data_IF_221597541426
#
_entry.id   IF_221597541426
#
_cell.length_a   1.000
_cell.length_b   1.000
_cell.length_c   1.000
_cell.angle_alpha   90.00
_cell.angle_beta   90.00
_cell.angle_gamma   90.00
#
_symmetry.space_group_name_H-M   'P 1'
#
loop_
_entity.id
_entity.type
_entity.pdbx_description
1 polymer ?
#
# COMPACT_ATOMS: atom_id res chain seq x y z
N UNK A 1 -2.12 -25.42 -7.44
CA UNK A 1 -2.58 -24.17 -7.01
C UNK A 1 -1.39 -23.48 -6.15
N UNK A 2 -1.80 -24.10 -4.99
CA UNK A 2 -1.20 -23.97 -3.58
C UNK A 2 0.40 -24.34 -3.60
N UNK A 3 0.88 -25.65 -4.41
CA UNK A 3 2.28 -26.05 -4.96
C UNK A 3 3.09 -25.20 -6.02
N UNK A 4 2.22 -24.06 -6.29
CA UNK A 4 2.85 -23.01 -7.35
C UNK A 4 2.73 -21.61 -7.00
N UNK A 5 2.15 -21.54 -6.07
CA UNK A 5 2.33 -20.03 -5.13
C UNK A 5 3.28 -20.35 -3.95
N UNK A 6 3.30 -21.64 -3.48
CA UNK A 6 4.65 -22.30 -2.61
C UNK A 6 5.90 -22.27 -3.44
N UNK A 7 5.84 -22.43 -4.49
CA UNK A 7 7.19 -22.32 -5.17
C UNK A 7 7.70 -20.75 -5.73
N UNK A 8 6.62 -19.98 -5.70
CA UNK A 8 6.76 -18.54 -6.25
C UNK A 8 7.41 -17.68 -4.43
N UNK A 9 6.47 -18.15 -3.69
CA UNK A 9 6.74 -17.58 -2.24
C UNK A 9 7.90 -18.12 -1.39
N UNK A 10 7.76 -19.50 -1.21
CA UNK A 10 8.74 -20.27 -0.23
C UNK A 10 7.53 -20.64 0.36
N UNK A 11 8.07 -21.73 1.44
CA UNK A 11 7.42 -22.88 2.01
C UNK A 11 8.07 -22.93 3.66
N UNK A 12 8.85 -21.85 3.62
CA UNK A 12 9.70 -22.13 4.85
C UNK A 12 8.88 -21.14 5.74
N UNK A 13 8.37 -22.14 6.87
CA UNK A 13 8.07 -21.49 8.21
C UNK A 13 9.55 -20.76 8.80
N UNK A 14 9.34 -19.62 8.71
CA UNK A 14 10.54 -18.99 9.44
C UNK A 14 11.71 -19.04 10.62
N UNK A 15 12.42 -19.69 10.78
CA UNK A 15 13.17 -19.96 11.82
C UNK A 15 13.74 -19.20 12.52
N UNK A 16 12.71 -18.15 13.13
CA UNK A 16 13.19 -16.72 14.51
C UNK A 16 14.29 -16.94 15.82
N UNK A 17 14.51 -18.19 15.60
CA UNK A 17 15.03 -18.27 17.02
C UNK A 17 16.50 -18.84 16.48
N UNK A 18 16.96 -18.92 15.15
CA UNK A 18 18.33 -19.68 14.75
C UNK A 18 19.14 -18.18 14.75
N UNK A 19 18.45 -17.22 14.73
CA UNK A 19 19.27 -15.77 14.04
C UNK A 19 19.17 -14.90 15.13
N UNK A 20 20.78 -14.46 15.82
CA UNK A 20 20.97 -13.68 16.48
C UNK A 20 20.97 -11.90 16.37
N UNK A 21 21.00 -11.75 14.84
CA UNK A 21 19.96 -10.30 14.66
C UNK A 21 19.15 -10.07 15.09
N UNK A 22 19.23 -8.37 15.18
CA UNK A 22 17.84 -7.66 15.61
C UNK A 22 16.08 -8.44 14.39
N UNK A 23 15.14 -8.11 15.50
CA UNK A 23 14.39 -8.78 14.77
C UNK A 23 13.67 -7.30 14.95
N UNK A 24 13.02 -6.73 13.62
CA UNK A 24 11.90 -5.56 13.32
C UNK A 24 10.45 -5.68 13.25
N UNK A 25 9.81 -5.16 13.57
CA UNK A 25 8.35 -5.67 13.20
C UNK A 25 7.96 -4.23 13.12
N UNK A 26 7.55 -3.45 12.39
CA UNK A 26 6.69 -2.45 12.17
C UNK A 26 7.43 -1.86 13.30
N UNK A 27 8.43 -0.77 13.11
CA UNK A 27 8.84 0.22 13.86
C UNK A 27 9.06 -0.97 15.57
N UNK A 28 9.42 -1.87 16.26
CA UNK A 28 10.06 -2.35 17.16
C UNK A 28 10.88 -3.47 16.80
N UNK A 29 11.76 -3.39 17.91
CA UNK A 29 12.73 -4.19 17.61
C UNK A 29 12.65 -5.47 18.95
N UNK A 30 12.99 -6.22 18.80
CA UNK A 30 12.88 -7.46 19.59
C UNK A 30 14.52 -8.34 19.53
N UNK A 31 14.94 -8.49 20.33
CA UNK A 31 16.26 -8.96 20.72
C UNK A 31 16.67 -10.46 21.11
N UNK A 32 17.07 -11.42 20.85
CA UNK A 32 17.36 -12.48 21.32
C UNK A 32 18.63 -12.02 21.75
N UNK A 33 18.76 -12.28 23.53
CA UNK A 33 19.71 -12.00 24.60
C UNK A 33 20.48 -13.45 24.58
N UNK A 34 21.65 -13.22 23.71
CA UNK A 34 22.86 -13.66 24.06
C UNK A 34 23.01 -14.80 25.59
N UNK A 35 22.84 -14.10 26.30
CA UNK A 35 23.76 -14.34 28.24
C UNK A 35 22.41 -14.13 29.28
N UNK A 36 22.67 -15.47 29.35
CA UNK A 36 21.93 -16.32 30.71
C UNK A 36 22.62 -17.59 30.78
N UNK A 37 23.76 -17.39 31.30
CA UNK A 37 24.14 -18.60 31.87
C UNK A 37 23.56 -19.50 32.43
N UNK A 38 23.39 -20.87 32.20
CA UNK A 38 22.98 -21.98 33.18
C UNK A 38 21.94 -21.76 34.59
N UNK A 39 20.70 -21.71 34.59
CA UNK A 39 19.77 -22.42 35.23
C UNK A 39 18.30 -21.50 35.30
N UNK A 40 18.00 -20.88 34.10
CA UNK A 40 16.41 -20.02 34.34
C UNK A 40 15.70 -20.41 32.84
N UNK A 41 14.70 -20.74 32.72
CA UNK A 41 13.78 -20.98 31.85
C UNK A 41 13.35 -19.70 30.64
N UNK A 42 14.29 -18.55 30.81
CA UNK A 42 13.63 -17.34 30.53
C UNK A 42 14.37 -16.99 28.74
N UNK A 43 15.23 -17.98 28.28
CA UNK A 43 15.30 -17.36 27.01
C UNK A 43 13.90 -17.39 25.64
N UNK A 44 13.58 -17.49 26.26
CA UNK A 44 11.82 -17.29 25.05
C UNK A 44 11.88 -15.88 25.58
N UNK A 45 11.83 -14.41 26.49
CA UNK A 45 11.03 -13.12 26.51
C UNK A 45 10.82 -12.61 25.41
N UNK A 46 11.90 -12.64 24.48
CA UNK A 46 12.37 -11.74 23.49
C UNK A 46 11.52 -12.44 22.12
N UNK A 47 11.66 -13.47 21.82
CA UNK A 47 10.58 -13.86 20.42
C UNK A 47 9.35 -14.28 21.14
N UNK A 48 8.96 -14.78 22.16
CA UNK A 48 7.77 -14.83 22.63
C UNK A 48 6.48 -12.90 22.75
N UNK A 49 7.45 -12.05 23.13
CA UNK A 49 7.18 -10.86 22.97
C UNK A 49 6.73 -10.99 21.14
N UNK A 50 7.67 -11.43 20.33
CA UNK A 50 7.39 -11.12 19.00
C UNK A 50 6.30 -12.38 18.44
N UNK A 51 6.34 -12.91 18.71
CA UNK A 51 5.41 -14.35 18.59
C UNK A 51 3.93 -13.29 18.50
N UNK A 52 3.77 -13.07 19.82
CA UNK A 52 2.65 -11.88 20.68
C UNK A 52 2.52 -10.82 19.65
N UNK A 53 3.42 -10.17 19.15
CA UNK A 53 3.14 -8.64 18.36
C UNK A 53 2.58 -9.52 16.73
N UNK A 54 3.30 -10.58 16.18
CA UNK A 54 3.01 -10.93 14.97
C UNK A 54 1.62 -11.49 14.93
N UNK A 55 1.29 -12.62 15.85
CA UNK A 55 0.06 -12.83 15.46
C UNK A 55 -0.95 -12.01 16.06
N UNK A 56 -0.81 -10.93 16.66
CA UNK A 56 -1.89 -9.66 17.06
C UNK A 56 -1.55 -8.95 15.51
N UNK A 57 -1.55 -9.01 14.81
CA UNK A 57 -1.83 -8.01 13.50
C UNK A 57 -2.55 -8.65 12.53
N UNK A 58 -3.17 -7.41 12.27
CA UNK A 58 -5.11 -8.13 11.49
C UNK A 58 -4.22 -9.06 10.42
N UNK A 59 -4.74 -9.79 9.90
CA UNK A 59 -4.79 -11.00 8.95
C UNK A 59 -5.62 -10.85 7.53
N UNK A 60 -6.11 -10.07 6.83
CA UNK A 60 -6.86 -10.68 5.89
C UNK A 60 -6.36 -11.39 4.47
N UNK A 61 -7.53 -12.55 4.92
CA UNK A 61 -7.06 -13.12 3.23
C UNK A 61 -8.08 -13.66 2.31
N UNK A 62 -7.93 -14.31 1.17
CA UNK A 62 -9.23 -14.61 0.07
C UNK A 62 -10.25 -15.02 0.85
N UNK A 63 -11.76 -14.21 0.08
CA UNK A 63 -12.85 -14.64 0.99
C UNK A 63 -13.18 -15.56 -0.36
N UNK A 64 -14.50 -16.27 0.43
CA UNK A 64 -15.97 -16.76 -0.53
C UNK A 64 -16.97 -16.66 0.00
N UNK A 65 -17.93 -16.80 -0.46
CA UNK A 65 -19.22 -16.75 0.04
C UNK A 65 -19.91 -15.42 0.53
N UNK A 66 -19.69 -14.00 -0.04
CA UNK A 66 -20.02 -12.63 0.44
C UNK A 66 -20.71 -11.89 -1.14
N UNK A 67 -21.44 -11.09 -0.76
CA UNK A 67 -22.69 -10.92 -1.99
C UNK A 67 -21.71 -10.49 -2.97
N UNK A 68 -22.48 -11.19 -4.57
CA UNK A 68 -21.60 -10.54 -5.86
C UNK A 68 -21.27 -9.22 -6.09
N UNK A 69 -20.34 -8.96 -6.50
CA UNK A 69 -19.69 -7.38 -6.23
C UNK A 69 -20.11 -7.07 -7.57
N UNK A 70 -21.05 -5.38 -7.38
CA UNK A 70 -21.62 -4.83 -8.33
C UNK A 70 -22.43 -5.52 -9.34
N UNK A 71 -22.23 -5.61 -10.36
CA UNK A 71 -22.70 -6.22 -11.88
C UNK A 71 -22.41 -7.23 -12.19
N UNK A 72 -21.10 -7.85 -11.45
CA UNK A 72 -20.36 -8.87 -11.66
C UNK A 72 -20.72 -10.12 -10.98
N UNK A 73 -20.23 -11.25 -11.14
CA UNK A 73 -20.68 -12.96 -10.47
C UNK A 73 -19.52 -13.38 -9.52
N UNK A 74 -18.61 -12.29 -9.46
CA UNK A 74 -17.97 -12.55 -8.50
C UNK A 74 -18.71 -12.78 -6.94
N UNK A 75 -18.44 -13.87 -6.20
CA UNK A 75 -19.07 -13.91 -5.15
C UNK A 75 -17.42 -14.63 -4.21
N UNK A 76 -16.16 -14.53 -4.35
CA UNK A 76 -15.20 -15.16 -4.20
C UNK A 76 -13.77 -14.18 -5.08
N UNK A 77 -13.14 -13.68 -3.62
CA UNK A 77 -11.45 -13.44 -4.37
C UNK A 77 -10.58 -13.77 -4.66
N UNK A 78 -10.83 -15.11 -4.58
CA UNK A 78 -9.82 -15.74 -4.60
C UNK A 78 -8.97 -15.91 -6.34
N UNK A 79 -7.26 -15.64 -6.39
CA UNK A 79 -6.68 -15.95 -7.24
C UNK A 79 -6.99 -14.36 -7.80
N UNK A 80 -7.19 -13.10 -7.48
CA UNK A 80 -7.17 -12.41 -8.06
C UNK A 80 -6.95 -11.07 -6.95
N UNK A 81 -7.51 -10.94 -5.54
CA UNK A 81 -8.16 -9.70 -4.74
C UNK A 81 -6.90 -10.00 -3.81
N UNK A 82 -5.77 -10.64 -4.35
CA UNK A 82 -4.50 -10.53 -3.19
C UNK A 82 -3.64 -9.15 -2.99
N UNK A 83 -3.38 -8.04 -3.91
CA UNK A 83 -3.06 -7.03 -3.66
C UNK A 83 -4.34 -5.93 -2.73
N UNK A 84 -5.39 -6.13 -2.64
CA UNK A 84 -6.53 -5.58 -2.36
C UNK A 84 -6.43 -5.94 -0.89
N UNK A 85 -6.49 -7.63 -0.92
CA UNK A 85 -6.18 -8.22 1.04
C UNK A 85 -4.71 -7.67 1.67
N UNK A 86 -3.85 -7.43 0.67
CA UNK A 86 -2.54 -6.76 1.46
C UNK A 86 -2.71 -5.56 1.60
N UNK A 87 -3.02 -4.77 0.63
CA UNK A 87 -3.57 -3.36 1.56
C UNK A 87 -5.01 -3.03 2.58
N UNK A 88 -5.62 -4.25 2.47
CA UNK A 88 -6.60 -4.21 3.88
C UNK A 88 -5.88 -4.22 4.48
N UNK A 89 -5.03 -4.95 5.34
CA UNK A 89 -4.03 -5.38 5.92
C UNK A 89 -3.15 -4.13 7.03
N UNK A 90 -2.69 -3.42 5.71
CA UNK A 90 -1.79 -2.06 5.75
C UNK A 90 -2.56 -0.66 6.65
N UNK A 91 -3.89 -0.57 5.95
CA UNK A 91 -4.62 -0.13 6.24
C UNK A 91 -5.30 -0.32 7.77
N UNK A 92 -5.85 -1.96 7.91
CA UNK A 92 -6.18 -2.34 9.01
C UNK A 92 -5.28 -2.18 10.43
N UNK A 93 -3.49 -1.82 10.00
CA UNK A 93 -2.93 -1.55 11.17
C UNK A 93 -2.77 -0.42 11.21
N UNK A 94 -3.01 0.52 10.53
CA UNK A 94 -2.86 1.95 10.69
C UNK A 94 -4.10 2.75 11.60
N UNK A 95 -5.45 1.86 11.57
CA UNK A 95 -6.58 1.79 12.26
C UNK A 95 -6.06 1.31 13.49
N UNK A 96 -5.68 0.15 13.65
CA UNK A 96 -5.18 -0.46 14.81
C UNK A 96 -4.46 0.50 15.50
N UNK A 97 -3.41 0.89 15.26
CA UNK A 97 -2.25 1.74 16.13
C UNK A 97 -2.95 3.36 16.56
N UNK A 98 -3.72 4.10 15.39
CA UNK A 98 -4.85 5.13 15.80
C UNK A 98 -5.66 4.80 16.97
N UNK A 99 -6.28 4.11 17.06
CA UNK A 99 -7.31 3.63 17.90
C UNK A 99 -6.57 3.06 19.17
N UNK A 100 -5.81 2.02 19.21
CA UNK A 100 -5.12 1.17 20.24
C UNK A 100 -4.19 1.03 20.55
N UNK A 101 -2.94 2.18 19.63
CA UNK A 101 -1.70 2.15 19.84
C UNK A 101 -0.94 1.20 19.29
N UNK A 102 0.34 1.55 19.18
CA UNK A 102 1.39 0.23 18.53
C UNK A 102 1.42 -1.13 19.17
N UNK A 103 1.55 -0.37 20.49
CA UNK A 103 1.85 -1.23 21.61
C UNK A 103 0.62 -2.57 22.43
N UNK A 104 -0.54 -2.41 21.52
CA UNK A 104 -1.92 -3.16 21.66
C UNK A 104 -1.02 -4.44 21.01
N UNK A 105 -1.85 -5.72 22.12
CA UNK A 105 -1.99 -7.16 21.84
C UNK A 105 -3.07 -7.61 21.61
N UNK A 106 -3.07 -8.26 20.92
CA UNK A 106 -4.69 -9.03 20.84
C UNK A 106 -4.43 -10.24 22.21
N UNK A 107 -5.94 -9.82 22.88
CA UNK A 107 -6.15 -10.76 24.13
C UNK A 107 -6.50 -12.25 24.02
N UNK A 108 -6.29 -12.95 24.70
CA UNK A 108 -6.28 -14.51 24.46
C UNK A 108 -7.54 -15.42 24.65
N UNK A 109 -8.49 -13.81 25.74
CA UNK A 109 -9.84 -14.75 26.03
C UNK A 109 -10.79 -13.19 25.48
N UNK A 110 -12.45 -13.52 25.60
CA UNK A 110 -13.33 -12.67 25.27
C UNK A 110 -13.45 -11.88 26.79
N UNK A 111 -14.47 -11.29 26.71
CA UNK A 111 -14.87 -10.41 25.67
C UNK A 111 -13.51 -9.12 24.70
N UNK A 112 -13.91 -9.32 23.99
CA UNK A 112 -13.06 -8.10 23.15
C UNK A 112 -13.18 -6.67 23.16
N UNK A 113 -11.64 -5.88 23.52
CA UNK A 113 -12.57 -4.34 23.18
C UNK A 113 -13.33 -4.05 22.22
N UNK A 114 -13.94 -3.31 22.53
CA UNK A 114 -15.10 -3.06 21.24
C UNK A 114 -14.75 -2.15 20.06
N UNK A 115 -13.27 -1.51 20.36
CA UNK A 115 -12.96 -0.80 19.44
C UNK A 115 -12.08 -1.37 18.42
N UNK A 116 -11.42 -2.70 18.87
CA UNK A 116 -10.76 -3.47 18.07
C UNK A 116 -11.96 -4.47 17.36
N UNK A 117 -13.40 -4.73 17.71
CA UNK A 117 -14.16 -5.42 16.69
C UNK A 117 -14.78 -4.20 15.78
N UNK A 118 -14.78 -3.34 16.16
CA UNK A 118 -15.38 -2.19 15.02
C UNK A 118 -14.40 -2.00 13.70
N UNK A 119 -13.24 -1.91 14.58
CA UNK A 119 -11.96 -1.90 13.29
C UNK A 119 -12.16 -3.36 12.41
N UNK A 120 -12.24 -4.08 12.88
CA UNK A 120 -12.14 -5.63 11.93
C UNK A 120 -13.40 -5.50 11.47
N UNK A 121 -14.92 -4.86 11.58
CA UNK A 121 -16.00 -5.09 11.09
C UNK A 121 -16.26 -4.07 9.81
N UNK A 122 -14.80 -3.23 9.70
CA UNK A 122 -14.75 -1.98 8.68
C UNK A 122 -14.63 -2.88 7.26
N UNK A 123 -13.66 -4.02 7.79
CA UNK A 123 -12.99 -4.92 6.53
C UNK A 123 -14.05 -6.36 5.96
N UNK A 124 -15.52 -6.18 6.53
CA UNK A 124 -16.01 -7.25 6.23
C UNK A 124 -16.70 -7.17 4.62
N UNK A 125 -16.81 -8.67 3.98
CA UNK A 125 -16.77 -8.86 2.89
C UNK A 125 -18.25 -8.12 2.40
N UNK A 126 -18.65 -7.01 2.31
CA UNK A 126 -20.32 -6.55 2.04
C UNK A 126 -20.29 -4.81 1.47
N UNK A 127 -20.94 -4.38 1.09
CA UNK A 127 -20.84 -3.16 0.90
C UNK A 127 -21.42 -2.36 1.93
N UNK A 128 -21.94 -2.74 2.63
CA UNK A 128 -22.52 -2.11 3.85
C UNK A 128 -20.93 -1.63 4.67
N UNK A 129 -20.17 -2.53 4.30
CA UNK A 129 -18.90 -1.98 5.15
C UNK A 129 -17.61 -1.23 4.67
N UNK A 130 -17.49 -0.05 5.30
CA UNK A 130 -16.41 1.44 4.34
C UNK A 130 -15.46 0.72 3.51
N UNK A 131 -14.64 -0.44 4.41
CA UNK A 131 -13.69 -0.29 3.64
C UNK A 131 -13.68 -1.85 3.20
N UNK A 132 -14.48 -2.64 2.48
CA UNK A 132 -14.62 -4.08 2.17
C UNK A 132 -14.38 -4.37 0.60
N UNK A 133 -14.02 -5.31 -0.15
CA UNK A 133 -13.45 -5.20 -1.73
C UNK A 133 -14.17 -5.06 -2.08
N UNK A 134 -15.90 -4.54 -1.88
CA UNK A 134 -16.60 -4.33 -2.92
C UNK A 134 -16.41 -2.56 -3.07
N UNK A 135 -16.23 -1.95 -1.89
CA UNK A 135 -16.28 -0.69 -2.17
C UNK A 135 -14.56 -0.05 -2.82
N UNK A 136 -13.74 -0.78 -2.05
CA UNK A 136 -12.53 -0.44 -2.98
C UNK A 136 -12.41 -0.80 -4.50
N UNK A 137 -13.37 -1.65 -4.80
CA UNK A 137 -13.74 -1.85 -6.67
C UNK A 137 -13.85 -0.77 -7.00
N UNK A 138 -15.22 -0.43 -6.22
CA UNK A 138 -16.17 0.94 -6.48
C UNK A 138 -15.15 1.84 -6.64
N UNK A 139 -14.35 2.24 -5.79
CA UNK A 139 -13.18 3.51 -5.71
C UNK A 139 -12.22 3.17 -6.40
N UNK A 140 -11.91 2.54 -6.85
CA UNK A 140 -10.88 2.07 -7.85
C UNK A 140 -11.11 1.62 -8.95
N UNK A 141 -12.25 1.91 -9.92
CA UNK A 141 -12.92 1.76 -11.08
C UNK A 141 -12.38 2.69 -11.79
N UNK A 142 -11.84 3.92 -11.85
CA UNK A 142 -10.93 5.00 -12.73
C UNK A 142 -9.88 4.61 -12.65
N UNK A 143 -9.20 4.02 -12.15
CA UNK A 143 -7.91 2.98 -12.17
C UNK A 143 -7.59 1.64 -13.06
N UNK A 144 -8.94 1.74 -13.45
CA UNK A 144 -9.33 0.30 -14.15
C UNK A 144 -9.38 -0.95 -12.75
N UNK A 145 -9.58 -0.85 -11.82
CA UNK A 145 -9.89 -1.67 -11.01
C UNK A 145 -11.42 -2.25 -11.06
N UNK A 146 -11.70 -3.69 -11.65
CA UNK A 146 -12.50 -4.24 -11.95
C UNK A 146 -12.65 -6.19 -10.88
N UNK A 147 -13.92 -6.49 -10.58
CA UNK A 147 -13.50 -7.73 -10.03
C UNK A 147 -13.10 -9.11 -10.94
N UNK A 148 -12.52 -9.40 -10.70
CA UNK A 148 -11.43 -10.54 -11.12
C UNK A 148 -10.05 -10.09 -11.83
N UNK A 149 -9.94 -8.81 -11.84
CA UNK A 149 -8.65 -8.41 -12.26
C UNK A 149 -7.58 -7.63 -10.93
N UNK A 150 -6.32 -8.58 -11.68
CA UNK A 150 -5.15 -8.00 -10.24
C UNK A 150 -4.57 -6.31 -10.44
N UNK A 151 -4.09 -5.77 -9.39
CA UNK A 151 -4.29 -4.43 -9.02
C UNK A 151 -2.51 -4.17 -9.14
N UNK A 152 -2.13 -3.04 -9.16
CA UNK A 152 -0.38 -3.16 -8.60
C UNK A 152 -1.02 -2.03 -7.40
N UNK A 153 -0.05 -2.05 -6.90
CA UNK A 153 0.81 -1.26 -5.77
C UNK A 153 -0.06 0.40 -5.81
N UNK A 154 0.70 1.05 -6.86
CA UNK A 154 0.08 2.39 -7.14
C UNK A 154 -1.22 2.25 -7.16
N UNK A 155 -2.00 1.78 -7.99
CA UNK A 155 -2.89 2.38 -8.65
C UNK A 155 -4.33 1.41 -7.04
N UNK A 156 -3.53 0.40 -6.11
CA UNK A 156 -4.29 0.49 -4.60
C UNK A 156 -4.12 1.64 -3.92
N UNK A 157 -2.79 2.60 -3.78
CA UNK A 157 -2.91 3.64 -2.93
C UNK A 157 -3.72 4.47 -3.26
N UNK A 158 -4.09 4.98 -4.80
CA UNK A 158 -4.80 5.46 -5.29
C UNK A 158 -6.45 5.32 -4.91
N UNK A 159 -6.78 3.94 -4.78
CA UNK A 159 -7.95 3.39 -4.70
C UNK A 159 -8.15 3.88 -3.19
N UNK A 160 -7.54 3.65 -2.31
CA UNK A 160 -7.53 4.20 -0.84
C UNK A 160 -7.79 5.44 -0.68
N UNK A 161 -7.24 6.48 -1.37
CA UNK A 161 -7.36 7.82 -1.38
C UNK A 161 -8.43 8.02 -1.79
N UNK A 162 -8.96 8.00 -2.89
CA UNK A 162 -10.41 7.89 -3.56
C UNK A 162 -11.43 7.61 -2.46
N UNK A 163 -11.38 6.39 -2.17
CA UNK A 163 -12.15 6.07 -1.35
C UNK A 163 -12.74 6.86 0.27
N UNK A 164 -11.25 7.26 0.94
CA UNK A 164 -11.23 7.73 1.68
C UNK A 164 -11.42 9.18 1.60
N UNK A 165 -11.22 9.86 0.40
CA UNK A 165 -12.17 11.05 -0.10
C UNK A 165 -13.92 11.31 -0.19
N UNK A 166 -14.27 9.67 -0.69
CA UNK A 166 -15.97 9.34 -1.12
C UNK A 166 -16.61 9.47 -0.20
N UNK A 167 -16.17 8.69 1.06
CA UNK A 167 -16.45 8.40 2.34
C UNK A 167 -16.77 9.57 3.01
N UNK A 168 -16.09 10.89 2.88
CA UNK A 168 -16.02 12.03 3.78
C UNK A 168 -16.83 12.16 2.86
N UNK A 169 -17.18 12.78 1.49
CA UNK A 169 -17.99 13.81 1.10
C UNK A 169 -19.63 13.58 0.80
N UNK A 170 -19.60 11.91 1.39
CA UNK A 170 -21.04 11.10 0.90
C UNK A 170 -21.28 11.01 2.74
N UNK A 171 -21.32 11.62 3.73
CA UNK A 171 -21.11 11.39 4.91
C UNK A 171 -22.28 12.05 5.62
N UNK A 172 -23.45 11.34 4.63
CA UNK A 172 -25.17 12.26 5.18
C UNK A 172 -25.23 12.05 6.78
N UNK A 173 -25.86 13.39 7.27
CA UNK A 173 -25.71 13.68 8.50
C UNK A 173 -26.57 12.29 9.58
N UNK A 174 -27.23 12.17 8.26
CA UNK A 174 -28.10 10.36 9.01
C UNK A 174 -27.95 9.34 8.57
N UNK A 175 -26.97 9.04 7.65
CA UNK A 175 -26.05 7.69 7.29
C UNK A 175 -24.69 7.55 7.77
N UNK A 176 -23.90 7.35 8.65
CA UNK A 176 -22.57 7.52 9.59
C UNK A 176 -22.17 6.86 8.65
N UNK A 177 -21.71 6.81 6.99
CA UNK A 177 -21.03 5.90 6.47
C UNK A 177 -19.43 5.90 7.08
N UNK A 178 -19.08 4.94 7.81
CA UNK A 178 -17.67 4.91 8.23
C UNK A 178 -16.57 5.21 8.03
N UNK A 179 -15.85 6.94 8.33
CA UNK A 179 -14.74 7.27 6.98
C UNK A 179 -13.32 6.95 7.43
N UNK A 180 -12.34 6.88 7.41
CA UNK A 180 -10.96 6.74 7.93
C UNK A 180 -10.67 8.10 8.79
N UNK A 181 -10.35 8.12 10.08
CA UNK A 181 -9.50 8.99 11.16
C UNK A 181 -8.94 9.91 10.72
N UNK A 182 -8.27 9.71 9.59
CA UNK A 182 -6.73 9.88 9.19
C UNK A 182 -6.82 10.62 7.47
N UNK A 183 -5.84 11.56 6.87
CA UNK A 183 -5.50 11.92 5.95
C UNK A 183 -5.16 11.17 5.46
N UNK A 184 -5.41 10.24 3.75
CA UNK A 184 -4.07 10.08 3.39
C UNK A 184 -3.44 10.27 2.20
N UNK A 185 -2.13 10.16 2.19
CA UNK A 185 -0.98 11.39 1.27
C UNK A 185 -0.38 9.77 0.33
N UNK A 186 -0.38 9.44 -0.54
CA UNK A 186 -0.11 9.07 -1.97
C UNK A 186 1.36 9.62 -2.05
N UNK A 187 2.41 9.45 -1.96
CA UNK A 187 3.64 9.97 -2.60
C UNK A 187 3.82 9.58 -3.76
N UNK A 188 3.88 10.00 -4.90
CA UNK A 188 4.24 9.71 -6.16
C UNK A 188 5.33 11.22 -6.58
N UNK A 189 6.12 10.79 -7.25
CA UNK A 189 6.70 11.16 -8.38
C UNK A 189 6.12 12.44 -8.85
N UNK A 190 6.92 13.75 -9.75
CA UNK A 190 6.59 14.51 -10.78
C UNK A 190 5.51 14.04 -11.63
N UNK A 191 4.60 14.73 -12.30
CA UNK A 191 3.23 14.01 -13.23
C UNK A 191 3.08 12.33 -12.70
N UNK A 192 2.61 11.99 -11.17
CA UNK A 192 1.87 10.80 -10.72
C UNK A 192 3.46 9.78 -11.02
N UNK A 193 4.61 10.35 -11.30
CA UNK A 193 5.44 9.11 -11.34
C UNK A 193 5.95 8.89 -12.64
N UNK A 194 5.12 9.63 -13.64
CA UNK A 194 5.30 9.41 -14.92
C UNK A 194 6.89 9.64 -15.61
N UNK A 195 7.54 10.99 -14.96
CA UNK A 195 8.51 11.37 -15.10
C UNK A 195 10.00 10.12 -14.16
N UNK A 196 9.46 9.58 -13.85
CA UNK A 196 10.71 9.03 -12.72
C UNK A 196 11.19 9.43 -11.78
N UNK A 197 12.20 9.32 -10.77
CA UNK A 197 12.61 9.73 -10.07
C UNK A 197 12.23 9.11 -8.27
N UNK A 198 12.79 9.44 -7.91
CA UNK A 198 12.70 8.85 -6.04
C UNK A 198 11.34 9.74 -5.69
N UNK A 199 9.69 9.47 -5.05
CA UNK A 199 9.19 10.10 -4.70
C UNK A 199 9.35 11.06 -3.95
N UNK A 200 8.86 12.07 -3.64
CA UNK A 200 9.05 13.29 -2.55
C UNK A 200 8.03 13.56 -1.35
N UNK A 201 8.61 13.49 -0.31
CA UNK A 201 7.28 13.91 0.39
C UNK A 201 7.21 15.42 0.96
N UNK A 202 6.47 15.79 0.24
CA UNK A 202 6.19 17.23 0.21
C UNK A 202 5.32 18.02 1.74
N UNK A 203 6.04 18.36 2.55
CA UNK A 203 5.34 19.34 4.01
C UNK A 203 4.38 19.79 3.23
N UNK A 204 4.43 21.07 2.19
CA UNK A 204 3.27 21.67 2.14
C UNK A 204 1.98 20.81 1.43
N UNK A 205 2.15 20.23 0.84
CA UNK A 205 1.23 19.08 0.22
C UNK A 205 0.80 17.92 1.81
N UNK A 206 1.38 17.77 2.50
CA UNK A 206 0.72 17.05 3.80
C UNK A 206 0.57 18.14 4.96
N UNK A 207 0.51 19.64 4.92
CA UNK A 207 0.04 20.18 5.73
C UNK A 207 -1.37 20.99 4.94
N UNK A 208 -1.45 20.95 3.31
CA UNK A 208 -2.45 20.89 2.73
C UNK A 208 -3.72 20.07 3.54
N UNK A 209 -3.01 18.86 3.21
CA UNK A 209 -4.18 17.36 2.89
C UNK A 209 -4.55 17.30 4.28
N UNK A 210 -4.33 17.81 5.67
CA UNK A 210 -4.90 17.91 6.88
C UNK A 210 -5.41 19.10 7.06
N UNK A 211 -5.45 20.68 6.67
CA UNK A 211 -6.48 21.59 6.46
C UNK A 211 -7.51 20.72 6.16
N UNK A 212 -7.20 20.41 4.86
CA UNK A 212 -8.31 20.23 4.07
C UNK A 212 -9.21 18.86 4.79
N UNK A 213 -8.68 17.88 5.37
CA UNK A 213 -9.28 17.02 5.89
C UNK A 213 -9.94 17.52 7.52
N UNK A 214 -9.51 18.15 8.21
CA UNK A 214 -9.97 18.85 9.71
C UNK A 214 -10.91 20.33 8.77
N UNK A 215 -11.45 20.51 7.48
CA UNK A 215 -12.05 21.83 6.89
C UNK A 215 -11.56 23.48 7.45
N UNK A 216 -9.98 23.58 7.71
CA UNK A 216 -9.88 24.03 8.37
C UNK A 216 -9.72 24.44 10.21
N UNK A 217 -10.11 23.48 10.97
CA UNK A 217 -10.26 23.26 12.16
C UNK A 217 -9.06 23.38 12.50
N UNK A 218 -8.24 22.18 12.35
CA UNK A 218 -7.24 21.89 12.88
C UNK A 218 -5.79 21.78 12.14
N UNK A 219 -4.26 22.22 12.59
CA UNK A 219 -3.30 22.66 12.26
C UNK A 219 -2.57 21.42 11.50
N UNK A 220 -3.20 20.15 12.02
CA UNK A 220 -2.60 18.76 12.02
C UNK A 220 -4.03 17.61 12.19
N UNK A 221 -3.30 16.78 11.48
CA UNK A 221 -4.69 15.53 11.92
C UNK A 221 -3.99 14.33 11.50
N UNK A 222 -4.07 13.23 12.18
CA UNK A 222 -3.43 11.96 11.69
C UNK A 222 -3.27 11.72 10.36
N UNK A 223 -2.24 10.79 9.85
CA UNK A 223 -2.05 10.71 8.60
C UNK A 223 -1.67 9.50 8.27
N UNK A 224 -1.99 8.84 7.08
CA UNK A 224 -1.65 7.64 6.73
C UNK A 224 -0.79 7.92 4.92
N UNK A 225 0.14 7.78 5.20
CA UNK A 225 1.40 7.84 4.55
C UNK A 225 1.87 6.69 3.30
N UNK A 226 1.35 6.71 1.95
CA UNK A 226 1.58 6.01 0.87
C UNK A 226 2.53 5.92 -0.40
N UNK A 227 4.07 5.34 -0.28
CA UNK A 227 4.87 5.37 -0.95
C UNK A 227 4.88 4.56 -2.13
N UNK A 228 3.76 4.29 -3.09
CA UNK A 228 4.20 3.28 -4.42
C UNK A 228 5.80 3.57 -4.60
N UNK A 229 6.32 2.48 -5.25
CA UNK A 229 8.04 2.65 -5.73
C UNK A 229 7.58 1.60 -6.71
N UNK A 230 8.74 1.71 -7.48
CA UNK A 230 9.13 0.65 -8.57
C UNK A 230 10.93 0.82 -8.42
N UNK A 231 11.88 -0.44 -7.75
CA UNK A 231 12.68 -1.03 -7.45
C UNK A 231 13.49 -1.31 -8.78
N UNK A 232 13.50 -1.71 -9.82
CA UNK A 232 14.03 -2.50 -10.67
C UNK A 232 12.92 -2.55 -11.83
N UNK A 233 13.35 -3.47 -12.73
CA UNK A 233 12.64 -4.18 -13.34
C UNK A 233 12.29 -5.44 -13.70
N UNK A 234 13.20 -6.14 -13.01
CA UNK A 234 12.45 -8.00 -12.88
C UNK A 234 12.41 -8.03 -11.66
N UNK A 235 13.97 -7.58 -10.22
CA UNK A 235 13.99 -7.99 -9.55
C UNK A 235 14.29 -6.67 -7.84
N UNK A 236 14.01 -6.32 -7.41
CA UNK A 236 14.92 -5.40 -6.54
C UNK A 236 16.23 -4.86 -6.56
N UNK A 237 17.06 -3.48 -7.29
CA UNK A 237 18.08 -3.44 -7.25
C UNK A 237 18.75 -3.79 -5.57
N UNK A 238 19.81 -4.52 -5.95
CA UNK A 238 20.34 -4.66 -4.66
C UNK A 238 20.86 -3.38 -3.73
N UNK A 239 20.90 -2.56 -4.26
CA UNK A 239 21.25 -0.97 -3.66
C UNK A 239 20.46 -0.98 -3.03
N UNK A 240 19.02 -0.90 -3.18
CA UNK A 240 17.90 -0.93 -2.05
C UNK A 240 17.76 -1.27 -1.34
N UNK A 241 18.09 -2.91 -0.81
CA UNK A 241 17.99 -3.98 -0.14
C UNK A 241 18.02 -3.06 1.38
N UNK A 242 19.04 -2.32 1.64
CA UNK A 242 19.59 -2.13 2.73
C UNK A 242 18.54 -0.92 3.51
N UNK A 243 18.06 -0.07 2.16
CA UNK A 243 17.48 0.83 2.57
C UNK A 243 15.98 0.98 3.39
N UNK A 244 15.47 -0.55 2.29
CA UNK A 244 13.90 -1.32 2.21
C UNK A 244 14.41 -1.75 3.79
N UNK A 245 15.09 -2.13 4.24
CA UNK A 245 15.08 -2.75 6.05
C UNK A 245 15.10 -1.67 6.84
N UNK A 246 15.56 -1.01 6.50
CA UNK A 246 16.08 0.32 7.58
C UNK A 246 14.45 1.03 7.48
N UNK A 247 13.30 0.97 6.74
CA UNK A 247 12.07 1.53 6.91
C UNK A 247 11.17 0.73 7.78
N UNK A 248 11.50 -0.47 8.20
CA UNK A 248 11.59 -1.50 9.19
C UNK A 248 11.19 -0.98 10.37
N UNK A 249 12.30 0.05 10.58
CA UNK A 249 12.67 0.54 11.87
C UNK A 249 12.62 1.86 12.22
N UNK A 250 11.69 2.52 11.31
CA UNK A 250 10.97 3.45 12.05
C UNK A 250 9.75 3.83 12.61
N UNK A 251 9.59 3.95 13.86
CA UNK A 251 8.35 4.07 14.78
C UNK A 251 6.71 4.02 14.06
N UNK A 252 6.84 4.92 12.76
CA UNK A 252 5.75 5.24 11.71
C UNK A 252 5.61 3.80 10.88
N UNK A 253 6.37 2.97 10.80
CA UNK A 253 6.58 2.35 9.93
C UNK A 253 5.02 1.25 9.65
N UNK A 254 3.86 1.12 8.70
CA UNK A 254 2.97 0.27 8.45
C UNK A 254 3.52 -1.18 7.49
N UNK A 255 5.19 -0.90 6.99
CA UNK A 255 5.42 -2.03 6.41
C UNK A 255 5.20 -2.29 4.96
N UNK A 256 5.00 -2.89 3.93
CA UNK A 256 5.14 -2.97 2.49
C UNK A 256 4.27 -3.97 2.01
N UNK A 257 3.25 -3.67 1.32
CA UNK A 257 2.66 -4.15 0.28
C UNK A 257 3.02 -4.36 -1.02
N UNK A 258 3.32 -5.61 -1.03
CA UNK A 258 3.66 -5.69 -2.63
C UNK A 258 3.99 -7.06 -3.46
N UNK A 259 4.02 -7.56 -4.69
CA UNK A 259 4.20 -8.56 -4.87
C UNK A 259 4.15 -8.83 -6.02
N UNK A 260 4.02 -10.05 -7.15
CA UNK A 260 4.11 -10.54 -8.34
C UNK A 260 2.20 -10.77 -8.92
N UNK A 261 1.65 -10.30 -9.79
CA UNK A 261 0.56 -10.54 -9.96
C UNK A 261 0.03 -11.93 -9.22
N UNK A 262 -1.05 -11.76 -8.95
CA UNK A 262 -1.34 -12.99 -7.93
C UNK A 262 -0.98 -14.09 -6.96
N UNK A 263 0.29 -13.05 -6.08
CA UNK A 263 1.73 -13.23 -5.34
C UNK A 263 1.76 -12.19 -4.26
N UNK A 264 0.69 -11.02 -4.12
CA UNK A 264 0.57 -10.19 -3.15
C UNK A 264 1.14 -10.54 -1.92
N UNK A 265 1.59 -9.61 -0.99
CA UNK A 265 2.21 -10.26 0.26
C UNK A 265 2.03 -8.88 1.13
N UNK A 266 1.77 -8.77 2.42
CA UNK A 266 1.99 -7.56 3.15
C UNK A 266 3.20 -8.37 4.49
N UNK A 267 4.53 -7.20 4.01
CA UNK A 267 5.47 -7.69 4.62
C UNK A 267 5.72 -6.77 6.07
N UNK A 268 5.22 -7.25 7.18
CA UNK A 268 5.65 -6.43 8.27
C UNK A 268 6.49 -6.01 9.24
N UNK A 269 7.47 -7.15 8.72
CA UNK A 269 8.75 -7.16 9.60
C UNK A 269 10.07 -7.56 8.75
N UNK A 270 11.12 -7.61 9.32
CA UNK A 270 12.37 -7.90 8.39
C UNK A 270 13.49 -8.32 9.57
N UNK A 271 14.11 -9.87 9.59
CA UNK A 271 15.20 -10.26 10.10
C UNK A 271 16.30 -10.53 9.01
N UNK A 272 17.41 -9.81 9.46
CA UNK A 272 18.82 -9.93 8.15
C UNK A 272 17.89 -8.83 7.18
N UNK A 273 18.22 -10.02 5.72
CA UNK A 273 17.47 -9.26 4.93
C UNK A 273 16.71 -10.39 3.97
N UNK A 274 15.84 -11.09 5.56
CA UNK A 274 14.31 -11.87 5.08
C UNK A 274 13.01 -10.77 5.65
N UNK A 275 12.54 -10.09 4.26
CA UNK A 275 11.18 -9.91 5.16
C UNK A 275 9.98 -10.86 5.81
N UNK A 276 9.40 -10.48 6.59
CA UNK A 276 8.51 -11.12 7.55
C UNK A 276 7.02 -10.38 6.86
N UNK A 277 6.75 -11.86 6.59
CA UNK A 277 5.21 -11.23 5.67
C UNK A 277 3.54 -12.13 6.46
N UNK A 278 2.59 -11.77 6.04
CA UNK A 278 1.75 -12.01 6.23
C UNK A 278 0.59 -12.22 5.23
N UNK A 279 0.42 -13.51 4.75
CA UNK A 279 -0.22 -13.49 3.09
C UNK A 279 -1.77 -14.11 3.21
N UNK A 280 -1.66 -13.26 2.49
CA UNK A 280 -3.27 -13.12 1.82
C UNK A 280 -3.40 -14.45 1.24
N UNK A 281 -2.88 -15.36 0.95
CA UNK A 281 -3.63 -16.59 0.07
C UNK A 281 -3.80 -17.69 0.24
N UNK A 282 -4.85 -17.33 1.48
CA UNK A 282 -5.74 -18.18 2.28
C UNK A 282 -6.99 -17.97 1.94
N UNK A 283 -7.68 -19.21 1.55
CA UNK A 283 -9.10 -19.06 1.59
C UNK A 283 -9.85 -19.57 2.55
N UNK A 284 -10.84 -18.79 2.75
CA UNK A 284 -11.69 -18.35 4.35
C UNK A 284 -12.90 -18.14 4.06
N UNK A 285 -14.39 -18.72 4.51
CA UNK A 285 -15.50 -18.26 4.14
C UNK A 285 -15.87 -16.80 4.39
N UNK A 286 -16.64 -15.80 3.71
CA UNK A 286 -16.53 -14.31 3.98
C UNK A 286 -17.81 -14.93 5.61
N UNK A 287 -17.23 -13.57 6.60
CA UNK A 287 -18.19 -13.48 8.08
C UNK A 287 -18.42 -12.00 8.13
N UNK A 288 -19.80 -12.40 8.77
CA UNK A 288 -20.44 -11.00 9.20
C UNK A 288 -20.19 -10.72 11.02
N UNK A 289 -18.99 -9.91 10.89
CA UNK A 289 -18.74 -9.16 12.32
C UNK A 289 -19.95 -7.90 12.67
N UNK A 290 -20.49 -8.50 13.89
CA UNK A 290 -21.29 -7.03 14.31
C UNK A 290 -20.89 -6.34 15.21
N UNK A 291 -20.87 -5.48 15.40
CA UNK A 291 -19.94 -4.35 16.17
C UNK A 291 -20.28 -4.38 17.59
N UNK A 292 -21.62 -4.86 18.03
CA UNK A 292 -22.04 -5.02 19.47
C UNK A 292 -21.36 -7.33 20.17
N UNK A 293 -20.82 -7.79 19.09
CA UNK A 293 -20.86 -9.20 19.51
C UNK A 293 -19.24 -8.99 19.70
N UNK A 294 -19.19 -8.86 21.38
CA UNK A 294 -17.72 -8.59 21.32
C UNK A 294 -16.94 -10.10 21.95
N UNK A 295 -17.62 -11.02 21.43
CA UNK A 295 -17.61 -12.63 21.42
C UNK A 295 -17.70 -13.36 20.30
N UNK A 296 -17.59 -12.52 19.12
CA UNK A 296 -16.68 -13.25 18.22
C UNK A 296 -15.82 -14.23 17.85
N UNK A 297 -15.85 -14.89 16.69
CA UNK A 297 -14.87 -15.45 16.48
C UNK A 297 -13.98 -14.47 15.36
N UNK A 298 -12.76 -14.44 15.85
CA UNK A 298 -12.17 -13.46 15.34
C UNK A 298 -10.58 -14.01 14.46
N UNK A 299 -10.40 -15.32 14.86
CA UNK A 299 -9.64 -16.10 14.49
C UNK A 299 -8.94 -16.30 13.22
N UNK A 300 -9.96 -16.24 12.32
CA UNK A 300 -9.74 -16.10 10.83
C UNK A 300 -9.01 -14.68 10.23
N UNK A 301 -9.32 -14.02 11.10
CA UNK A 301 -8.50 -12.79 11.10
C UNK A 301 -6.53 -12.51 11.65
N UNK A 302 -6.55 -13.51 11.90
CA UNK A 302 -4.98 -13.82 12.73
C UNK A 302 -4.45 -14.81 12.67
N UNK A 303 -2.81 -14.37 12.17
CA UNK A 303 -1.69 -15.70 12.04
C UNK A 303 -0.95 -15.61 12.98
N UNK A 304 -0.70 -17.01 13.69
CA UNK A 304 0.47 -17.00 14.13
C UNK A 304 1.64 -17.79 12.97
N UNK A 305 1.43 -18.03 12.01
CA UNK A 305 2.25 -18.71 11.13
C UNK A 305 3.67 -18.15 10.25
N UNK A 306 4.58 -17.55 11.14
CA UNK A 306 5.32 -16.34 10.22
C UNK A 306 6.39 -17.01 9.48
N UNK A 307 5.78 -16.62 8.03
CA UNK A 307 6.76 -16.61 6.78
C UNK A 307 8.04 -15.84 6.48
N UNK A 308 8.88 -16.26 6.08
CA UNK A 308 9.93 -14.92 5.49
C UNK A 308 10.45 -15.21 4.25
N UNK A 309 10.79 -14.21 3.33
CA UNK A 309 11.38 -14.29 1.91
C UNK A 309 11.98 -13.90 1.71
N UNK A 310 13.52 -13.23 1.26
CA UNK A 310 14.49 -13.08 0.78
C UNK A 310 13.87 -11.61 0.27
N UNK A 311 14.54 -10.21 0.78
CA UNK A 311 14.13 -9.14 0.05
C UNK A 311 15.10 -8.77 -1.59
N UNK A 312 15.57 -9.53 -1.59
CA UNK A 312 16.24 -9.72 -2.85
C UNK A 312 15.47 -10.38 -4.25
N UNK A 313 14.21 -11.17 -3.30
CA UNK A 313 13.17 -11.65 -4.63
C UNK A 313 11.89 -11.36 -4.31
N UNK A 314 11.85 -10.16 -3.58
CA UNK A 314 10.63 -9.21 -3.46
C UNK A 314 10.46 -8.78 -5.13
N UNK A 315 9.14 -8.75 -5.33
CA UNK A 315 8.60 -7.77 -6.93
C UNK A 315 9.33 -6.61 -6.77
N UNK A 316 9.99 -5.99 -7.70
CA UNK A 316 10.11 -4.19 -7.62
C UNK A 316 9.14 -3.49 -7.01
N UNK A 317 7.99 -3.65 -7.59
CA UNK A 317 6.52 -3.11 -7.72
C UNK A 317 5.86 -3.34 -6.24
N UNK A 318 6.21 -2.00 -5.64
CA UNK A 318 5.70 -2.35 -3.99
C UNK A 318 4.99 -0.97 -3.91
N UNK A 319 4.42 -0.54 -2.05
CA UNK A 319 4.58 0.08 -1.14
C UNK A 319 4.58 0.26 -0.12
N UNK A 320 5.12 1.00 0.39
CA UNK A 320 5.49 1.51 1.41
C UNK A 320 4.65 2.31 2.57
N UNK A 321 4.23 1.87 3.74
CA UNK A 321 3.32 2.61 4.35
C UNK A 321 3.84 3.43 5.46
N UNK A 322 3.34 4.43 6.10
CA UNK A 322 3.28 5.00 7.36
C UNK A 322 2.37 5.50 7.84
N UNK A 323 2.26 5.64 9.51
CA UNK A 323 1.10 6.29 10.28
C UNK A 323 1.81 7.34 10.71
N UNK A 324 1.26 8.82 10.97
CA UNK A 324 1.46 9.43 11.80
C UNK A 324 0.59 9.91 12.31
N UNK A 325 0.47 9.99 14.22
CA UNK A 325 -0.37 10.11 14.65
C UNK A 325 -0.52 11.85 14.42
N UNK A 326 0.59 12.50 14.70
CA UNK A 326 0.06 14.17 14.83
C UNK A 326 1.43 14.74 14.56
N UNK A 327 2.09 15.75 14.30
CA UNK A 327 2.78 16.65 13.69
C UNK A 327 4.41 16.26 13.65
N UNK A 328 4.27 15.84 15.31
CA UNK A 328 5.82 15.36 16.18
C UNK A 328 5.90 14.35 15.20
N UNK A 329 5.28 13.10 15.27
CA UNK A 329 5.55 11.64 14.20
C UNK A 329 5.49 11.62 12.74
N UNK A 330 5.09 13.07 12.42
CA UNK A 330 5.39 13.43 10.62
C UNK A 330 6.95 14.07 10.52
N UNK A 331 6.92 14.86 11.53
CA UNK A 331 8.40 15.46 11.43
C UNK A 331 9.46 14.51 12.06
N UNK A 332 9.27 13.62 12.58
CA UNK A 332 10.32 12.52 13.47
C UNK A 332 10.38 11.94 11.65
N UNK A 333 9.15 11.39 11.35
CA UNK A 333 9.69 10.54 9.59
C UNK A 333 10.39 11.48 8.29
N UNK A 334 10.04 12.76 8.80
CA UNK A 334 10.39 13.13 7.85
C UNK A 334 12.42 13.22 7.80
N UNK A 335 12.48 13.04 9.22
CA UNK A 335 13.91 13.41 9.88
C UNK A 335 14.44 12.23 9.27
N UNK A 336 13.81 10.74 10.04
CA UNK A 336 14.56 9.34 9.11
C UNK A 336 14.47 9.25 7.69
N UNK A 337 13.39 9.75 6.92
CA UNK A 337 13.41 9.59 5.72
C UNK A 337 14.66 10.45 4.82
N UNK A 338 15.15 12.14 5.71
CA UNK A 338 16.49 12.48 5.24
C UNK A 338 17.66 11.85 5.64
N UNK A 339 17.66 11.20 6.64
CA UNK A 339 18.76 10.32 6.80
C UNK A 339 18.92 9.25 6.27
N UNK A 340 17.61 8.79 6.24
CA UNK A 340 17.95 7.09 4.82
C UNK A 340 18.66 7.82 3.64
N UNK A 341 17.69 8.91 2.76
CA UNK A 341 18.49 9.49 1.71
C UNK A 341 19.75 10.09 1.72
N UNK A 342 20.45 10.55 3.00
CA UNK A 342 21.52 10.52 3.12
C UNK A 342 22.54 9.35 2.96
N UNK A 343 22.24 8.35 3.49
CA UNK A 343 22.89 6.72 3.68
C UNK A 343 23.04 5.67 2.06
N UNK A 344 21.76 6.18 0.87
CA UNK A 344 21.81 5.93 0.18
C UNK A 344 22.54 6.18 -1.06
N UNK A 345 23.69 6.72 -0.83
CA UNK A 345 24.89 7.08 -2.03
C UNK A 345 24.49 7.61 -3.70
N UNK A 346 23.02 8.44 -3.64
CA UNK A 346 22.42 9.40 -4.45
C UNK A 346 21.21 8.27 -5.05
N UNK A 347 20.47 7.40 -4.29
CA UNK A 347 19.61 6.58 -4.60
C UNK A 347 18.56 6.43 -3.59
N UNK A 348 17.92 7.38 -3.11
CA UNK A 348 17.10 7.14 -2.17
C UNK A 348 15.79 6.48 -2.58
N UNK A 349 15.22 5.80 -1.57
CA UNK A 349 14.10 5.38 -1.83
C UNK A 349 12.62 6.57 -2.18
N UNK A 350 13.07 7.38 -1.26
CA UNK A 350 12.15 8.62 -1.64
C UNK A 350 12.98 9.63 -0.68
N UNK A 351 12.77 11.07 -1.08
CA UNK A 351 13.39 12.23 -0.58
C UNK A 351 12.21 12.93 0.25
N UNK A 352 12.70 13.92 1.23
CA UNK A 352 11.66 15.07 2.09
C UNK A 352 11.94 16.53 0.81
N UNK A 353 10.85 17.30 0.65
CA UNK A 353 11.00 18.45 0.44
C UNK A 353 10.22 19.88 1.06
N UNK A 354 10.26 20.97 1.48
CA UNK A 354 9.18 21.74 1.82
C UNK A 354 8.14 22.15 0.75
N UNK A 355 8.94 22.38 0.02
CA UNK A 355 7.72 23.18 -1.14
C UNK A 355 8.00 22.46 -2.54
N UNK A 356 6.58 22.23 -3.28
CA UNK A 356 6.67 21.54 -4.74
C UNK A 356 6.52 22.99 -5.51
N UNK A 357 7.55 23.45 -5.74
CA UNK A 357 8.24 24.06 -6.76
C UNK A 357 7.25 23.96 -8.24
N UNK A 358 6.10 24.43 -8.97
CA UNK A 358 5.98 24.12 -9.92
C UNK A 358 6.95 24.22 -11.27
N UNK A 359 7.49 23.00 -11.77
CA UNK A 359 8.41 23.02 -12.78
C UNK A 359 8.21 24.44 -13.69
N UNK A 360 9.17 24.76 -13.97
CA UNK A 360 9.08 26.57 -14.85
C UNK A 360 8.34 25.83 -16.37
N UNK A 361 7.81 26.62 -16.78
CA UNK A 361 7.38 25.97 -18.21
C UNK A 361 8.52 25.90 -19.20
N UNK A 362 9.07 25.20 -19.57
CA UNK A 362 11.01 25.27 -20.65
C UNK A 362 9.84 26.17 -21.49
N UNK A 363 10.55 27.46 -21.17
CA UNK A 363 10.76 28.09 -22.60
C UNK A 363 11.54 27.43 -24.22
N UNK A 364 9.78 27.33 -24.87
CA UNK A 364 10.27 27.10 -26.61
C UNK A 364 10.94 28.28 -26.73
N UNK A 365 12.17 28.09 -26.91
CA UNK A 365 12.98 29.31 -27.52
C UNK A 365 11.74 29.61 -29.19
N UNK A 366 11.80 30.81 -29.36
CA UNK A 366 11.10 31.59 -30.59
C UNK A 366 12.09 31.79 -31.44
N UNK A 367 12.85 30.54 -32.55
CA UNK A 367 13.00 30.63 -33.28
C UNK A 367 12.69 31.00 -34.96
N UNK A 368 12.80 32.46 -34.35
CA UNK A 368 12.27 33.34 -35.59
C UNK A 368 13.08 33.10 -37.24
N UNK A 369 11.73 32.44 -38.10
CA UNK A 369 12.05 31.76 -38.92
C UNK A 369 11.67 32.89 -39.98
N UNK A 370 12.85 33.58 -40.91
CA UNK A 370 12.91 34.82 -41.52
C UNK A 370 11.60 34.75 -42.92
N UNK A 371 11.18 36.03 -43.38
CA UNK A 371 10.49 36.57 -44.05
C UNK A 371 11.06 36.17 -45.30
N UNK A 372 10.45 35.25 -46.42
CA UNK A 372 10.57 35.54 -47.65
C UNK A 372 9.51 35.81 -48.30
N UNK A 373 9.68 36.80 -48.98
CA UNK A 373 7.95 36.57 -50.05
C UNK A 373 8.54 36.18 -51.32
N UNK A 374 7.29 36.15 -52.25
CA UNK A 374 7.41 35.63 -53.52
C UNK A 374 6.83 34.09 -53.66
N UNK A 375 5.66 34.38 -54.49
CA UNK A 375 4.78 34.87 -55.11
C UNK A 375 3.27 34.41 -55.64
N UNK A 376 2.47 35.17 -56.41
CA UNK A 376 0.78 34.69 -56.24
C UNK A 376 0.65 33.85 -57.45
N UNK A 377 -0.39 32.99 -57.51
CA UNK A 377 -1.30 32.49 -58.15
C UNK A 377 -2.44 31.98 -58.00
N UNK A 378 -3.85 32.14 -58.29
CA UNK A 378 -5.22 32.69 -58.15
C UNK A 378 -6.07 31.17 -58.38
N UNK A 379 -7.38 31.59 -57.54
CA UNK A 379 -8.63 30.73 -57.97
C UNK A 379 -8.95 28.98 -58.44
N UNK A 380 -9.78 28.31 -58.24
CA UNK A 380 -11.55 28.45 -57.60
C UNK A 380 -12.00 27.25 -57.33
N UNK A 381 -13.20 27.15 -56.68
CA UNK A 381 -14.08 26.55 -56.76
C UNK A 381 -13.96 24.95 -55.88
N UNK A 382 -15.15 25.02 -54.62
CA UNK A 382 -16.35 24.48 -55.09
C UNK A 382 -16.37 22.72 -54.78
N UNK A 383 -17.00 22.40 -54.11
CA UNK A 383 -18.15 21.34 -54.59
C UNK A 383 -17.67 19.90 -53.60
N UNK A 384 -18.30 19.26 -53.12
CA UNK A 384 -19.38 18.23 -53.09
C UNK A 384 -18.37 16.72 -52.44
N UNK A 385 -19.85 16.10 -51.52
CA UNK A 385 -19.65 14.75 -50.92
C UNK A 385 -19.23 13.54 -51.60
N UNK A 386 -18.78 12.65 -51.33
CA UNK A 386 -19.24 11.41 -51.08
C UNK A 386 -18.52 10.04 -50.47
N UNK A 387 -19.16 9.81 -49.86
CA UNK A 387 -18.92 8.41 -49.03
C UNK A 387 -18.36 7.32 -49.90
N UNK A 388 -17.80 6.18 -49.13
CA UNK A 388 -17.38 5.14 -49.93
C UNK A 388 -16.50 4.28 -48.25
N UNK A 389 -17.40 3.08 -47.68
CA UNK A 389 -16.92 2.29 -47.52
C UNK A 389 -15.88 1.67 -47.76
N UNK A 390 -14.69 0.97 -47.34
CA UNK A 390 -14.60 -0.45 -47.57
C UNK A 390 -12.92 -0.89 -46.42
N UNK A 391 -13.41 -1.94 -45.46
CA UNK A 391 -12.35 -2.34 -45.22
C UNK A 391 -11.63 -3.25 -45.61
N UNK A 392 -10.20 -2.64 -45.60
CA UNK A 392 -9.18 -3.90 -45.49
C UNK A 392 -7.82 -3.69 -44.36
N UNK A 393 -7.47 -5.36 -43.94
CA UNK A 393 -6.42 -5.66 -43.40
C UNK A 393 -5.01 -5.70 -43.62
N UNK A 394 -4.34 -5.11 -43.73
CA UNK A 394 -2.89 -5.54 -43.92
C UNK A 394 -1.79 -4.77 -42.48
N UNK A 395 -1.16 -6.30 -42.46
CA UNK A 395 0.01 -6.28 -41.31
C UNK A 395 0.75 -5.46 -41.43
N UNK A 396 1.25 -4.67 -40.45
CA UNK A 396 2.79 -4.39 -40.52
C UNK A 396 3.40 -4.48 -39.06
N UNK A 397 3.92 -5.28 -39.32
CA UNK A 397 5.10 -5.40 -37.71
C UNK A 397 5.94 -3.83 -37.62
N UNK A 398 6.09 -3.37 -36.51
CA UNK A 398 7.06 -2.26 -36.15
C UNK A 398 7.62 -2.27 -35.04
N UNK A 399 9.27 -2.97 -35.56
CA UNK A 399 10.32 -2.65 -34.49
C UNK A 399 10.37 -1.31 -34.15
N UNK A 400 10.54 -2.04 -32.60
CA UNK A 400 10.79 -0.30 -31.53
C UNK A 400 12.44 -0.83 -31.30
N UNK A 401 13.04 -0.19 -32.31
CA UNK A 401 14.92 0.02 -31.87
C UNK A 401 14.95 1.07 -30.61
N UNK A 402 15.25 1.32 -29.49
CA UNK A 402 16.08 2.26 -28.44
C UNK A 402 17.24 2.04 -28.92
N UNK A 403 18.22 3.83 -29.64
CA UNK A 403 19.13 3.97 -29.00
C UNK A 403 18.93 4.74 -27.54
#
# INVERSE_FOLDING_TARGET
MRRLQERILGTSRADVSSSNSELWILGVCYKSSPEESQSDVNSGSGVSAFLQDFSSRIWITYRRGFDAIGNSKCTSDVNWGCMIRSSQMLVAQALLFHHLGRTWRKPSQTPYEKEYIQILSLFGDSESRAFSIHNLIQAGSAYGLTAGSWLGPYAVCRTWETLARANRDHAEPNERKETLPMAVYVVSGDEDGERGGAPVICVDVAARLCSDFSKGQLTWTPMLLLVPLVLGLEKVNPRYIPLLRETFTFPQSLGILGGKPGASTYMVGVQDDKALYLDPHEVQPAIELKRDNLEVDTSSYHCSNVRNLPLDQIDPSLAIGFYCRDKDDFEDLCSCASELGEKSNGAPLFTVSQCRQPTRPVHRSDSSIDRFVGGACNEDGRDELDNFSDCDLHNGEDDWQIL
#
